data_IF_529364743493
#
_entry.id   IF_529364743493
#
_cell.length_a   1.000
_cell.length_b   1.000
_cell.length_c   1.000
_cell.angle_alpha   90.00
_cell.angle_beta   90.00
_cell.angle_gamma   90.00
#
_symmetry.space_group_name_H-M   'P 1'
#
loop_
_entity.id
_entity.type
_entity.pdbx_description
1 polymer ?
#
# COMPACT_ATOMS: atom_id res chain seq x y z
N UNK A 1 -29.07 8.07 -9.96
CA UNK A 1 -28.53 7.31 -11.53
C UNK A 1 -27.71 6.28 -11.34
N UNK A 2 -26.13 6.70 -10.37
CA UNK A 2 -25.07 5.61 -10.94
C UNK A 2 -24.99 4.62 -9.58
N UNK A 3 -25.55 4.93 -8.72
CA UNK A 3 -25.94 4.51 -7.04
C UNK A 3 -26.79 3.25 -7.22
N UNK A 4 -28.04 3.50 -7.83
CA UNK A 4 -28.57 2.77 -7.93
C UNK A 4 -28.80 1.24 -9.41
N UNK A 5 -27.69 1.53 -10.24
CA UNK A 5 -26.84 0.75 -11.10
C UNK A 5 -25.99 -0.42 -10.42
N UNK A 6 -25.24 0.27 -9.55
CA UNK A 6 -24.39 -0.50 -9.13
C UNK A 6 -25.07 -1.35 -7.53
N UNK A 7 -26.39 -0.52 -6.73
CA UNK A 7 -27.14 -1.50 -5.90
C UNK A 7 -27.74 -2.82 -6.90
N UNK A 8 -27.54 -2.72 -7.73
CA UNK A 8 -28.87 -3.93 -8.56
C UNK A 8 -27.49 -5.35 -9.31
N UNK A 9 -26.16 -4.39 -9.40
CA UNK A 9 -25.23 -5.30 -9.76
C UNK A 9 -24.85 -5.83 -8.93
N UNK A 10 -24.91 -5.50 -7.75
CA UNK A 10 -23.92 -6.42 -6.09
C UNK A 10 -25.37 -6.78 -6.27
N UNK A 11 -26.16 -6.95 -6.32
CA UNK A 11 -27.61 -7.90 -5.81
C UNK A 11 -27.48 -8.96 -6.79
N UNK A 12 -26.96 -9.39 -7.90
CA UNK A 12 -26.62 -10.52 -9.26
C UNK A 12 -25.03 -10.54 -8.64
N UNK A 13 -24.36 -9.99 -8.24
CA UNK A 13 -23.03 -10.78 -8.09
C UNK A 13 -23.11 -11.47 -6.77
N UNK A 14 -23.84 -10.85 -5.84
CA UNK A 14 -24.12 -11.99 -4.41
C UNK A 14 -24.36 -13.46 -5.07
N UNK A 15 -25.49 -13.36 -6.14
CA UNK A 15 -25.51 -14.89 -6.63
C UNK A 15 -25.12 -15.34 -7.53
N UNK A 16 -23.58 -14.99 -7.62
CA UNK A 16 -22.83 -15.43 -8.40
C UNK A 16 -22.80 -15.00 -10.21
N UNK A 17 -23.40 -14.33 -10.25
CA UNK A 17 -23.79 -13.36 -11.58
C UNK A 17 -22.59 -13.07 -12.08
N UNK A 18 -21.60 -13.86 -13.33
CA UNK A 18 -20.50 -13.54 -13.63
C UNK A 18 -20.86 -11.94 -14.80
N UNK A 19 -21.65 -11.60 -15.66
CA UNK A 19 -21.91 -10.61 -16.20
C UNK A 19 -22.18 -9.11 -15.15
N UNK A 20 -22.45 -9.33 -14.12
CA UNK A 20 -22.69 -8.38 -13.33
C UNK A 20 -21.23 -8.17 -12.94
N UNK A 21 -20.24 -9.18 -12.17
CA UNK A 21 -19.14 -9.04 -12.01
C UNK A 21 -18.26 -8.18 -12.95
N UNK A 22 -18.22 -9.11 -14.39
CA UNK A 22 -17.48 -8.01 -15.24
C UNK A 22 -18.26 -6.74 -15.67
N UNK A 23 -19.26 -6.24 -15.20
CA UNK A 23 -19.82 -5.19 -15.37
C UNK A 23 -19.07 -3.91 -14.81
N UNK A 24 -18.95 -4.29 -12.91
CA UNK A 24 -18.18 -4.31 -12.27
C UNK A 24 -16.58 -3.85 -12.27
N UNK A 25 -16.19 -5.09 -12.61
CA UNK A 25 -14.97 -4.99 -13.18
C UNK A 25 -14.55 -3.90 -14.63
N UNK A 26 -15.39 -3.61 -15.56
CA UNK A 26 -14.71 -2.93 -16.33
C UNK A 26 -15.10 -0.94 -16.13
N UNK A 27 -16.30 -1.09 -14.61
CA UNK A 27 -16.50 0.20 -14.17
C UNK A 27 -15.58 0.90 -13.56
N UNK A 28 -14.77 -0.42 -12.75
CA UNK A 28 -13.84 0.39 -11.61
C UNK A 28 -12.23 0.12 -11.87
N UNK A 29 -12.21 -1.03 -12.75
CA UNK A 29 -10.26 -1.63 -12.86
C UNK A 29 -9.85 -0.42 -13.32
N UNK A 30 -10.01 0.04 -14.03
CA UNK A 30 -9.05 1.10 -14.61
C UNK A 30 -8.61 2.44 -13.44
N UNK A 31 -9.78 2.44 -13.21
CA UNK A 31 -9.61 3.78 -12.09
C UNK A 31 -8.80 3.14 -10.71
N UNK A 32 -9.36 2.06 -10.08
CA UNK A 32 -8.55 1.41 -9.02
C UNK A 32 -6.81 1.50 -10.10
N UNK A 33 -6.62 0.92 -10.88
CA UNK A 33 -5.44 0.24 -11.01
C UNK A 33 -4.37 1.98 -10.64
N UNK A 34 -5.32 2.93 -11.80
CA UNK A 34 -4.30 4.05 -12.01
C UNK A 34 -4.18 4.73 -10.76
N UNK A 35 -5.09 4.51 -9.59
CA UNK A 35 -4.97 5.29 -8.51
C UNK A 35 -4.17 4.87 -7.35
N UNK A 36 -4.20 3.21 -7.68
CA UNK A 36 -2.84 2.45 -7.00
C UNK A 36 -1.75 2.34 -7.77
N UNK A 37 -1.38 2.89 -9.01
CA UNK A 37 -0.07 3.13 -9.50
C UNK A 37 0.53 4.60 -9.02
N UNK A 38 -0.10 5.81 -8.79
CA UNK A 38 -0.07 6.77 -8.00
C UNK A 38 0.67 6.26 -6.37
N UNK A 39 -0.08 5.60 -5.97
CA UNK A 39 0.55 5.09 -4.70
C UNK A 39 1.80 5.07 -4.95
N UNK A 40 1.71 3.36 -5.43
CA UNK A 40 2.69 2.70 -5.27
C UNK A 40 3.93 2.71 -6.06
N UNK A 41 3.46 3.72 -7.09
CA UNK A 41 5.03 4.00 -7.90
C UNK A 41 5.51 2.63 -9.07
N UNK A 42 4.21 1.56 -8.75
CA UNK A 42 4.87 0.45 -9.49
C UNK A 42 3.78 0.03 -10.49
N UNK A 43 4.07 0.31 -11.76
CA UNK A 43 2.60 -0.50 -12.55
C UNK A 43 2.17 -2.35 -12.68
N UNK A 44 3.32 -3.13 -12.20
CA UNK A 44 3.20 -4.75 -11.79
C UNK A 44 2.49 -4.52 -10.42
N UNK A 45 2.81 -3.98 -9.74
CA UNK A 45 2.25 -3.76 -8.51
C UNK A 45 0.76 -3.62 -8.30
N UNK A 46 0.90 -2.30 -9.04
CA UNK A 46 -0.38 -2.37 -8.89
C UNK A 46 -1.56 -3.11 -9.85
N UNK A 47 -0.66 -3.40 -11.03
CA UNK A 47 -1.80 -4.60 -11.61
C UNK A 47 -2.33 -5.91 -10.40
N UNK A 48 -1.42 -6.06 -10.25
CA UNK A 48 -1.80 -7.23 -9.29
C UNK A 48 -2.55 -6.80 -7.94
N UNK A 49 -2.64 -6.32 -7.33
CA UNK A 49 -3.22 -5.70 -6.02
C UNK A 49 -5.00 -4.96 -6.36
N UNK A 50 -4.99 -4.86 -7.99
CA UNK A 50 -6.33 -4.54 -8.49
C UNK A 50 -7.13 -5.38 -9.02
N UNK A 51 -6.31 -6.67 -9.36
CA UNK A 51 -6.50 -7.83 -9.73
C UNK A 51 -7.41 -9.09 -8.58
N UNK A 52 -6.01 -8.67 -7.43
CA UNK A 52 -6.10 -9.64 -6.35
C UNK A 52 -7.51 -8.92 -5.50
N UNK A 53 -7.65 -7.45 -5.86
CA UNK A 53 -8.79 -6.68 -4.86
C UNK A 53 -10.14 -7.15 -5.42
N UNK A 54 -10.20 -7.99 -7.22
CA UNK A 54 -11.46 -8.00 -7.59
C UNK A 54 -11.66 -10.17 -7.11
N UNK A 55 -10.60 -10.45 -7.24
CA UNK A 55 -10.78 -11.99 -7.07
C UNK A 55 -11.23 -11.90 -5.30
N UNK A 56 -10.58 -10.86 -4.89
CA UNK A 56 -11.78 -11.23 -3.39
C UNK A 56 -13.12 -10.68 -3.14
N UNK A 57 -13.24 -9.75 -3.97
CA UNK A 57 -14.77 -9.50 -4.09
C UNK A 57 -15.70 -10.97 -4.63
N UNK A 58 -15.38 -11.22 -5.70
CA UNK A 58 -15.91 -12.44 -6.27
C UNK A 58 -15.78 -13.99 -5.00
N UNK A 59 -14.55 -14.15 -4.58
CA UNK A 59 -14.64 -15.42 -3.48
C UNK A 59 -15.56 -14.66 -2.23
N UNK A 60 -15.75 -13.25 -1.61
CA UNK A 60 -16.87 -12.78 -0.86
C UNK A 60 -18.03 -12.36 -0.78
N UNK A 61 -18.39 -12.88 -2.12
CA UNK A 61 -19.51 -12.21 -2.42
C UNK A 61 -21.00 -12.15 -2.39
N UNK A 62 -21.07 -13.23 -1.66
CA UNK A 62 -22.28 -13.38 -1.07
C UNK A 62 -22.73 -12.90 0.85
N UNK A 63 -21.30 -12.24 1.00
CA UNK A 63 -21.49 -11.57 1.85
C UNK A 63 -21.50 -9.81 1.92
N UNK A 64 -21.77 -9.65 0.41
CA UNK A 64 -21.38 -8.27 -0.18
C UNK A 64 -23.07 -7.51 0.40
N UNK A 65 -22.93 -6.28 1.27
CA UNK A 65 -23.92 -5.83 1.80
C UNK A 65 -24.90 -4.61 0.05
N UNK A 66 -25.63 -4.84 -0.30
CA UNK A 66 -26.21 -3.97 -1.14
C UNK A 66 -26.70 -2.71 -0.35
N UNK A 67 -26.80 -2.00 0.60
CA UNK A 67 -26.77 -0.93 1.23
C UNK A 67 -25.72 0.09 0.97
N UNK A 68 -24.27 -0.60 1.41
CA UNK A 68 -23.23 -0.22 0.79
C UNK A 68 -22.88 0.23 -0.08
N UNK A 69 -21.99 1.13 0.14
CA UNK A 69 -21.28 1.68 -1.49
C UNK A 69 -20.08 0.73 -2.09
N UNK A 70 -20.13 -0.24 -3.26
CA UNK A 70 -19.18 -0.90 -3.60
C UNK A 70 -18.10 -0.57 -3.84
N UNK A 71 -17.74 0.93 -4.51
CA UNK A 71 -16.43 1.66 -4.28
C UNK A 71 -16.04 1.85 -3.40
N UNK A 72 -16.62 1.91 -2.25
CA UNK A 72 -15.98 1.88 -0.84
C UNK A 72 -15.49 0.57 -0.18
N UNK A 73 -16.33 -0.15 -0.61
CA UNK A 73 -16.02 -1.49 -0.17
C UNK A 73 -14.29 -2.13 -0.88
N UNK A 74 -14.66 -2.28 -2.45
CA UNK A 74 -13.96 -2.10 -3.00
C UNK A 74 -12.24 -1.17 -2.61
N UNK A 75 -12.34 -0.20 -2.42
CA UNK A 75 -11.18 0.67 -2.11
C UNK A 75 -10.37 0.17 -0.40
N UNK A 76 -11.51 -0.23 0.39
CA UNK A 76 -10.91 -1.03 1.70
C UNK A 76 -9.91 -1.68 1.27
N UNK A 77 -10.64 -2.79 0.35
CA UNK A 77 -9.66 -3.99 0.00
C UNK A 77 -8.46 -3.98 -0.68
N UNK A 78 -8.31 -2.83 -1.47
CA UNK A 78 -7.36 -2.62 -1.87
C UNK A 78 -6.15 -1.76 -1.22
N UNK A 79 -7.00 -0.85 -0.73
CA UNK A 79 -6.00 -0.23 0.61
C UNK A 79 -5.43 -1.34 1.58
N UNK A 80 -6.09 -2.35 2.19
CA UNK A 80 -5.34 -3.04 3.02
C UNK A 80 -4.40 -4.09 2.71
N UNK A 81 -4.28 -4.17 0.84
CA UNK A 81 -3.37 -4.99 0.14
C UNK A 81 -1.97 -3.83 0.07
N UNK A 82 -2.45 -2.64 -0.21
CA UNK A 82 -1.43 -1.37 -0.27
C UNK A 82 -0.80 -1.68 0.62
N UNK A 83 -1.09 -1.11 2.03
CA UNK A 83 -0.57 -1.29 3.38
C UNK A 83 0.10 -2.59 3.43
N UNK A 84 -0.55 -3.54 3.29
CA UNK A 84 0.25 -4.67 3.40
C UNK A 84 1.69 -4.85 2.64
N UNK A 85 1.70 -4.79 1.55
CA UNK A 85 2.84 -4.48 0.68
C UNK A 85 3.91 -3.58 1.14
N UNK A 86 3.31 -2.43 1.30
CA UNK A 86 4.21 -1.18 1.89
C UNK A 86 5.06 -1.60 3.52
N UNK A 87 4.46 -2.21 4.08
CA UNK A 87 4.85 -2.51 5.10
C UNK A 87 5.65 -3.29 4.95
N UNK A 88 5.34 -4.67 4.01
CA UNK A 88 6.26 -5.84 3.85
C UNK A 88 7.79 -4.85 3.37
N UNK A 89 7.59 -4.21 2.23
CA UNK A 89 8.91 -3.52 2.01
C UNK A 89 9.69 -2.77 2.61
N UNK A 90 8.82 -1.52 4.10
CA UNK A 90 9.82 -1.32 4.69
C UNK A 90 10.73 -2.07 5.81
N UNK A 91 9.60 -3.43 5.58
CA UNK A 91 10.72 -4.49 6.44
C UNK A 91 11.64 -5.82 5.74
N UNK A 92 11.60 -5.33 4.14
CA UNK A 92 12.18 -6.03 3.50
C UNK A 92 13.21 -5.80 2.55
N UNK A 93 13.78 -4.74 2.92
CA UNK A 93 14.71 -4.02 2.46
C UNK A 93 16.18 -4.97 3.37
N UNK A 94 16.27 -5.27 3.83
CA UNK A 94 17.10 -6.27 4.39
C UNK A 94 18.10 -7.29 3.56
N UNK A 95 16.91 -7.84 2.52
CA UNK A 95 17.96 -9.18 1.65
C UNK A 95 17.77 -8.61 0.02
N UNK A 96 17.94 -7.47 -0.72
CA UNK A 96 17.82 -7.16 -1.78
C UNK A 96 19.04 -5.91 -2.46
N UNK A 97 19.78 -4.97 -1.69
CA UNK A 97 20.85 -4.51 -1.74
C UNK A 97 21.83 -5.42 -2.58
N UNK A 98 21.82 -6.70 -2.36
CA UNK A 98 22.73 -7.46 -2.69
C UNK A 98 22.49 -8.00 -4.12
N UNK A 99 21.64 -7.61 -4.59
CA UNK A 99 21.16 -8.46 -6.18
C UNK A 99 20.73 -7.77 -7.42
N UNK A 100 20.37 -6.69 -6.96
CA UNK A 100 19.69 -5.37 -7.47
C UNK A 100 20.88 -4.02 -8.10
N UNK A 101 21.99 -5.22 -8.52
CA UNK A 101 22.91 -4.01 -9.59
C UNK A 101 22.92 -4.65 -11.11
N UNK A 102 21.95 -5.61 -11.27
CA UNK A 102 21.92 -6.14 -12.69
C UNK A 102 20.50 -6.47 -13.07
N UNK A 103 19.84 -5.57 -13.56
CA UNK A 103 18.78 -5.38 -14.48
C UNK A 103 17.43 -4.68 -13.63
N UNK A 104 18.39 -3.51 -14.27
CA UNK A 104 17.77 -1.65 -14.63
C UNK A 104 17.03 -2.17 -15.60
N UNK A 105 16.23 -3.16 -15.81
CA UNK A 105 15.53 -2.82 -17.58
C UNK A 105 14.83 -1.62 -17.83
N UNK A 106 15.58 -0.93 -18.49
CA UNK A 106 15.11 0.67 -19.44
C UNK A 106 13.44 0.88 -19.23
N UNK A 107 12.78 1.05 -18.53
CA UNK A 107 11.65 1.53 -18.15
C UNK A 107 11.27 2.71 -19.20
N UNK A 108 10.70 2.74 -20.63
CA UNK A 108 11.11 3.76 -21.41
C UNK A 108 10.13 4.58 -21.04
N UNK A 109 10.90 6.26 -20.82
CA UNK A 109 10.05 7.50 -20.62
C UNK A 109 9.26 8.08 -21.08
N UNK A 110 7.97 7.49 -20.55
CA UNK A 110 6.20 8.59 -20.87
C UNK A 110 6.41 9.28 -19.63
N UNK A 111 6.88 10.91 -19.92
CA UNK A 111 7.12 11.99 -19.33
C UNK A 111 5.96 11.72 -18.54
N UNK A 112 6.04 11.66 -17.56
CA UNK A 112 5.64 12.19 -16.46
C UNK A 112 7.20 11.87 -14.86
N UNK A 113 7.11 13.45 -15.03
CA UNK A 113 8.70 13.64 -13.83
C UNK A 113 7.65 13.50 -12.38
N UNK A 114 7.67 12.43 -12.09
CA UNK A 114 7.17 12.32 -10.39
C UNK A 114 8.08 11.33 -9.54
N UNK A 115 9.67 11.82 -9.41
CA UNK A 115 10.73 11.09 -9.30
C UNK A 115 10.86 10.11 -8.12
N UNK A 116 9.81 10.02 -7.11
CA UNK A 116 9.73 8.88 -6.11
C UNK A 116 8.25 8.81 -5.72
N UNK A 117 7.84 7.58 -5.43
CA UNK A 117 6.59 7.11 -5.01
C UNK A 117 6.03 8.45 -4.07
N UNK A 118 4.58 8.44 -4.51
CA UNK A 118 3.70 9.38 -3.11
C UNK A 118 3.96 8.79 -1.61
N UNK A 119 3.99 7.28 -1.47
CA UNK A 119 4.19 6.38 -0.16
C UNK A 119 5.33 6.85 0.70
N UNK A 120 6.72 6.70 -0.52
CA UNK A 120 7.89 7.27 -0.24
C UNK A 120 8.36 8.49 0.37
N UNK A 121 7.68 9.18 -0.73
CA UNK A 121 7.80 10.83 -0.17
C UNK A 121 7.52 11.01 1.63
N UNK A 122 6.02 10.17 1.29
CA UNK A 122 4.89 9.76 3.16
C UNK A 122 6.13 9.28 3.81
N UNK A 123 6.66 8.60 3.73
CA UNK A 123 7.59 7.78 4.60
C UNK A 123 8.77 8.51 4.93
N UNK A 124 9.07 9.02 4.26
CA UNK A 124 10.67 9.84 4.37
C UNK A 124 10.08 11.29 5.06
N UNK A 125 8.72 11.96 4.47
CA UNK A 125 8.45 13.19 5.97
C UNK A 125 8.05 12.54 7.12
N UNK A 126 7.30 11.26 7.42
CA UNK A 126 7.25 11.07 8.29
C UNK A 126 8.81 10.42 9.21
N UNK A 127 9.78 10.65 8.47
CA UNK A 127 10.89 9.82 9.48
C UNK A 127 11.83 11.26 9.80
N UNK A 128 11.92 12.11 9.27
CA UNK A 128 11.95 13.63 8.97
C UNK A 128 11.94 14.05 10.18
N UNK A 129 10.31 13.72 10.48
CA UNK A 129 9.91 14.41 11.81
C UNK A 129 9.97 13.59 12.99
N UNK A 130 10.81 12.61 12.99
CA UNK A 130 10.93 11.30 14.32
C UNK A 130 12.55 12.30 15.32
N UNK A 131 12.41 12.05 15.91
CA UNK A 131 13.83 12.56 16.89
C UNK A 131 14.81 11.32 16.07
N UNK A 132 16.20 11.91 16.55
CA UNK A 132 17.14 11.65 15.85
C UNK A 132 17.31 10.18 16.23
N UNK A 133 17.85 10.01 17.07
CA UNK A 133 18.15 8.27 17.43
C UNK A 133 17.06 7.53 17.31
N UNK A 134 15.91 7.85 17.14
CA UNK A 134 14.83 7.03 16.95
C UNK A 134 14.94 7.03 14.94
N UNK A 135 15.34 8.08 14.24
CA UNK A 135 15.54 7.76 12.94
C UNK A 135 16.51 7.21 12.75
N UNK A 136 17.64 7.22 13.49
CA UNK A 136 18.97 6.19 13.05
C UNK A 136 19.22 5.46 13.28
N UNK A 137 18.27 4.66 14.67
CA UNK A 137 17.75 3.19 14.48
C UNK A 137 17.34 2.67 13.71
N UNK A 138 16.22 3.30 13.17
CA UNK A 138 15.44 2.50 12.20
C UNK A 138 16.13 2.30 10.93
N UNK A 139 16.82 3.26 10.59
CA UNK A 139 17.78 3.35 9.27
C UNK A 139 18.58 2.25 9.16
N UNK A 140 19.49 2.44 10.65
CA UNK A 140 20.29 0.96 10.70
C UNK A 140 19.52 -0.23 10.68
N UNK A 141 18.77 -0.53 11.36
CA UNK A 141 17.91 -1.91 11.36
C UNK A 141 17.09 -1.94 9.93
N UNK A 142 16.57 -0.82 9.24
CA UNK A 142 16.78 -0.87 7.09
C UNK A 142 17.49 -1.53 7.31
N UNK A 143 18.56 -0.99 6.86
CA UNK A 143 19.88 -1.53 6.17
C UNK A 143 20.76 -3.06 6.54
N UNK A 144 19.81 -3.46 7.11
CA UNK A 144 20.08 -4.78 7.98
C UNK A 144 21.30 -5.10 7.78
N UNK A 145 22.26 -4.53 8.13
CA UNK A 145 23.85 -5.28 8.14
C UNK A 145 24.33 -5.10 9.16
N UNK A 146 23.39 -4.69 10.51
CA UNK A 146 23.82 -4.90 11.81
C UNK A 146 22.95 -5.35 12.88
N UNK A 147 23.29 -6.20 14.02
CA UNK A 147 22.70 -6.63 14.97
C UNK A 147 22.21 -5.73 15.73
N UNK A 148 21.21 -6.05 16.54
CA UNK A 148 20.85 -4.71 17.97
C UNK A 148 22.01 -4.32 18.99
N UNK A 149 22.92 -5.56 19.06
CA UNK A 149 23.91 -5.00 19.70
C UNK A 149 25.12 -4.06 19.28
N UNK A 150 25.12 -4.59 17.90
CA UNK A 150 26.32 -3.38 17.60
C UNK A 150 25.65 -2.03 16.60
N UNK A 151 24.28 -1.88 16.81
CA UNK A 151 23.53 -0.60 17.13
C UNK A 151 23.47 -0.21 18.55
N UNK A 152 23.24 -0.71 19.30
CA UNK A 152 23.51 -0.54 20.67
C UNK A 152 24.95 0.20 20.83
N UNK A 153 25.54 -0.50 20.78
CA UNK A 153 27.53 -0.33 20.60
C UNK A 153 27.70 1.25 19.47
N UNK A 154 27.59 1.32 18.45
CA UNK A 154 27.13 2.87 17.68
C UNK A 154 26.41 3.75 18.59
N UNK A 155 25.36 3.69 18.74
CA UNK A 155 24.22 5.07 19.20
C UNK A 155 24.70 5.35 20.89
N UNK A 156 25.65 4.42 21.53
CA UNK A 156 25.25 4.41 22.96
C UNK A 156 24.23 4.28 23.55
N UNK A 157 23.57 3.47 23.16
CA UNK A 157 22.57 2.52 23.71
C UNK A 157 22.09 1.42 23.93
N UNK A 158 21.07 0.84 25.13
CA UNK A 158 20.88 -0.75 25.20
C UNK A 158 20.59 -1.38 23.86
N UNK A 159 20.43 -2.78 23.93
CA UNK A 159 19.22 -3.48 22.92
C UNK A 159 18.39 -3.27 23.26
N UNK A 160 17.87 -3.38 24.54
CA UNK A 160 16.61 -3.03 24.56
C UNK A 160 16.00 -1.86 24.41
N UNK A 161 17.21 -0.30 24.40
CA UNK A 161 16.60 0.35 24.12
C UNK A 161 16.23 0.59 22.45
N UNK A 162 17.37 0.14 21.74
CA UNK A 162 16.92 0.02 20.47
C UNK A 162 15.93 -0.64 19.66
N UNK A 163 15.38 -1.78 20.15
CA UNK A 163 14.25 -2.43 20.27
C UNK A 163 12.72 -1.76 20.37
N UNK A 164 13.02 -0.59 21.45
CA UNK A 164 11.49 -0.24 22.07
C UNK A 164 11.69 1.27 21.05
N UNK A 165 12.87 1.94 20.50
CA UNK A 165 12.61 2.70 19.41
C UNK A 165 12.23 2.43 17.99
N UNK A 166 13.18 1.35 17.58
CA UNK A 166 12.54 0.47 16.62
C UNK A 166 10.79 0.51 16.72
N UNK A 167 10.26 -0.34 17.79
CA UNK A 167 9.16 -0.78 17.61
C UNK A 167 8.14 0.39 17.63
N UNK A 168 8.50 1.55 18.54
CA UNK A 168 7.76 3.18 18.04
C UNK A 168 7.59 4.05 17.42
N UNK A 169 8.22 3.86 16.59
CA UNK A 169 8.87 3.55 14.86
C UNK A 169 8.24 3.34 14.12
N UNK A 170 8.10 2.00 14.16
CA UNK A 170 7.26 1.30 13.26
C UNK A 170 5.73 1.17 13.29
N UNK A 171 5.69 1.35 14.42
CA UNK A 171 3.82 1.48 15.13
C UNK A 171 3.24 2.45 14.71
N UNK A 172 4.33 4.46 14.66
CA UNK A 172 3.83 5.25 14.62
C UNK A 172 3.85 5.43 12.75
N UNK A 173 5.30 4.87 11.99
CA UNK A 173 4.87 4.24 10.22
C UNK A 173 3.74 4.23 10.08
N UNK A 174 3.38 3.01 10.63
CA UNK A 174 2.25 2.02 10.14
C UNK A 174 0.49 2.79 10.19
N UNK A 175 0.50 3.52 11.53
CA UNK A 175 -0.39 4.49 11.70
C UNK A 175 -1.31 5.78 11.14
N UNK A 176 0.31 6.50 10.91
CA UNK A 176 0.24 7.59 9.82
C UNK A 176 0.05 6.72 8.06
N UNK A 177 1.17 5.67 7.39
CA UNK A 177 0.66 5.58 6.74
C UNK A 177 -0.81 4.85 6.12
N UNK A 178 -1.32 4.05 7.26
CA UNK A 178 -2.71 3.60 7.11
C UNK A 178 -4.07 4.80 7.09
N UNK A 179 -3.74 5.86 7.41
CA UNK A 179 -4.46 7.16 7.67
C UNK A 179 -4.32 7.56 6.25
N UNK A 180 -3.15 8.21 5.36
CA UNK A 180 -2.37 8.56 4.45
C UNK A 180 -3.40 7.91 3.20
N UNK A 181 -2.73 6.25 3.12
CA UNK A 181 -3.54 5.72 2.21
C UNK A 181 -4.71 5.75 1.93
N UNK A 182 -6.29 5.53 3.38
CA UNK A 182 -7.35 5.69 3.26
C UNK A 182 -7.69 6.87 2.43
N UNK A 183 -6.94 8.22 3.09
CA UNK A 183 -7.78 9.20 2.68
C UNK A 183 -7.24 9.56 1.02
N UNK A 184 -6.38 9.17 0.63
CA UNK A 184 -6.06 8.88 -1.10
C UNK A 184 -6.55 8.48 -1.55
N UNK A 185 -6.76 6.76 -1.28
CA UNK A 185 -7.59 6.34 -2.09
C UNK A 185 -9.12 7.04 -2.12
N UNK A 186 -9.51 7.11 -0.95
CA UNK A 186 -10.99 8.08 -0.87
C UNK A 186 -11.31 9.31 -1.25
N UNK A 187 -9.90 10.25 -1.76
CA UNK A 187 -10.22 11.02 -2.38
C UNK A 187 -10.12 11.21 -3.85
N UNK A 188 -9.07 10.42 -4.23
CA UNK A 188 -8.76 10.33 -5.57
C UNK A 188 -9.72 9.04 -6.26
N UNK A 189 -10.08 7.90 -5.52
CA UNK A 189 -11.23 6.57 -6.31
C UNK A 189 -12.83 7.52 -5.88
N UNK A 190 -13.32 8.17 -5.09
CA UNK A 190 -14.74 8.48 -4.65
C UNK A 190 -15.20 9.52 -5.39
N UNK A 191 -14.02 10.77 -5.43
CA UNK A 191 -14.44 11.57 -5.37
C UNK A 191 -14.32 12.09 -7.01
N UNK A 192 -13.57 11.72 -7.87
CA UNK A 192 -13.63 11.56 -9.57
C UNK A 192 -14.51 9.99 -9.98
#
# INVERSE_FOLDING_TARGET
MQKENDTLLVAKLREGNKFAFEALYEKYSARLYNTIVLLVYDKSLAKDITQSSFMTIWEKRSNLDTEKSFPAYLCTIARNMVYKETERRLLHNKFVENKLKTEAEAIEEDTMDMDVSIIEKQIEQLLQSLPEVSREVFQLKRAGKLSNKEIASQLDLTERAVEAHFYRTMKLLKEELRKFIMLFLSFYFLKN
#
